data_IF_454459354448
#
_entry.id   IF_454459354448
#
_cell.length_a   1.000
_cell.length_b   1.000
_cell.length_c   1.000
_cell.angle_alpha   90.00
_cell.angle_beta   90.00
_cell.angle_gamma   90.00
#
_symmetry.space_group_name_H-M   'P 1'
#
loop_
_entity.id
_entity.type
_entity.pdbx_description
1 polymer ?
#
# COMPACT_ATOMS: atom_id res chain seq x y z
N UNK A 1 -8.43 6.85 -15.81
CA UNK A 1 -8.88 7.59 -14.52
C UNK A 1 -9.00 6.95 -13.42
N UNK A 2 -8.13 5.44 -13.43
CA UNK A 2 -8.35 4.98 -11.52
C UNK A 2 -7.03 4.33 -11.79
N UNK A 3 -6.14 5.16 -11.52
CA UNK A 3 -4.40 4.48 -11.25
C UNK A 3 -4.68 4.12 -10.00
N UNK A 4 -5.14 3.23 -8.97
CA UNK A 4 -5.38 2.98 -7.89
C UNK A 4 -4.30 1.86 -7.48
N UNK A 5 -3.05 2.70 -7.01
CA UNK A 5 -1.36 1.78 -6.57
C UNK A 5 -1.86 1.02 -5.36
N UNK A 6 -0.41 0.75 -4.98
CA UNK A 6 -0.86 0.03 -3.64
C UNK A 6 -0.94 1.13 -2.45
N UNK A 7 0.01 2.35 -2.57
CA UNK A 7 -0.04 3.04 -1.78
C UNK A 7 -1.53 3.82 -1.45
N UNK A 8 -2.31 3.78 -2.73
CA UNK A 8 -3.40 4.02 -2.33
C UNK A 8 -4.58 3.25 -1.53
N UNK A 9 -4.78 2.23 -1.80
CA UNK A 9 -4.89 1.08 -1.31
C UNK A 9 -4.82 0.73 0.16
N UNK A 10 -3.65 1.13 0.49
CA UNK A 10 -3.01 1.35 1.90
C UNK A 10 -3.55 2.50 2.87
N UNK A 11 -3.59 3.42 1.94
CA UNK A 11 -4.49 4.91 2.70
C UNK A 11 -5.74 4.30 2.98
N UNK A 12 -6.42 4.21 1.99
CA UNK A 12 -8.04 3.75 2.14
C UNK A 12 -7.82 2.48 3.13
N UNK A 13 -7.02 1.43 3.02
CA UNK A 13 -7.40 0.55 4.39
C UNK A 13 -6.98 1.20 5.78
N UNK A 14 -6.33 1.94 6.20
CA UNK A 14 -6.03 2.54 7.54
C UNK A 14 -7.39 3.84 7.75
N UNK A 15 -7.69 4.52 6.53
CA UNK A 15 -9.03 5.07 6.85
C UNK A 15 -10.09 4.42 6.84
N UNK A 16 -10.57 3.49 6.59
CA UNK A 16 -11.41 2.25 6.52
C UNK A 16 -10.88 1.66 8.22
N UNK A 17 -9.55 1.29 8.59
CA UNK A 17 -9.89 1.04 10.03
C UNK A 17 -10.25 2.37 10.85
N UNK A 18 -10.09 3.56 10.41
CA UNK A 18 -10.42 4.47 11.07
C UNK A 18 -11.89 4.71 11.44
N UNK A 19 -12.15 5.01 10.32
CA UNK A 19 -13.62 5.33 10.22
C UNK A 19 -14.44 4.37 10.50
N UNK A 20 -14.57 3.37 10.08
CA UNK A 20 -15.09 1.98 10.86
C UNK A 20 -14.84 1.11 12.13
N UNK A 21 -13.39 1.71 12.01
CA UNK A 21 -12.96 0.47 13.64
C UNK A 21 -12.37 -0.82 12.83
N UNK A 22 -11.45 -1.58 13.57
CA UNK A 22 -10.56 -2.93 12.88
C UNK A 22 -11.32 -3.72 13.60
N UNK A 23 -12.55 -3.59 14.46
CA UNK A 23 -13.12 -4.66 14.93
C UNK A 23 -14.68 -4.80 13.99
N UNK A 24 -14.86 -3.77 13.17
CA UNK A 24 -15.89 -3.62 12.70
C UNK A 24 -15.92 -4.26 10.93
N UNK A 25 -14.60 -3.59 10.17
CA UNK A 25 -13.74 -4.00 9.24
C UNK A 25 -14.61 -5.41 9.12
N UNK A 26 -13.50 -6.26 9.74
CA UNK A 26 -13.67 -7.60 9.18
C UNK A 26 -15.26 -8.22 8.97
N UNK A 27 -15.69 -7.52 9.77
CA UNK A 27 -17.51 -8.28 9.95
C UNK A 27 -18.15 -7.36 8.30
N UNK A 28 -17.84 -6.32 8.11
CA UNK A 28 -18.30 -5.53 6.90
C UNK A 28 -17.95 -6.19 5.30
N UNK A 29 -16.25 -6.54 5.74
CA UNK A 29 -16.14 -7.66 4.42
C UNK A 29 -17.27 -9.26 4.32
N UNK A 30 -16.81 -9.50 5.70
CA UNK A 30 -17.84 -10.53 5.46
C UNK A 30 -19.10 -10.97 5.15
N UNK A 31 -19.77 -9.84 5.39
CA UNK A 31 -20.71 -8.99 4.71
C UNK A 31 -21.19 -8.86 3.46
N UNK A 32 -20.12 -8.54 2.92
CA UNK A 32 -20.15 -7.31 1.45
C UNK A 32 -19.57 -8.56 0.49
N UNK A 33 -18.96 -9.60 1.14
CA UNK A 33 -18.65 -10.98 0.22
C UNK A 33 -19.21 -12.15 0.08
N UNK A 34 -20.25 -12.19 1.13
CA UNK A 34 -21.45 -12.84 1.22
C UNK A 34 -22.20 -12.63 -0.25
N UNK A 35 -22.64 -11.16 0.08
CA UNK A 35 -23.37 -10.69 -0.85
C UNK A 35 -23.14 -10.58 -2.34
N UNK A 36 -21.56 -10.67 -2.74
CA UNK A 36 -20.93 -10.61 -3.93
C UNK A 36 -21.23 -11.94 -4.43
N UNK A 37 -21.03 -13.17 -3.00
CA UNK A 37 -20.92 -14.54 -3.83
C UNK A 37 -22.26 -15.16 -4.01
N UNK A 38 -23.37 -14.30 -3.25
CA UNK A 38 -24.50 -15.09 -3.80
C UNK A 38 -25.02 -14.34 -5.38
N UNK A 39 -24.67 -12.87 -5.45
CA UNK A 39 -24.83 -12.24 -6.69
C UNK A 39 -23.97 -13.39 -7.96
N UNK A 40 -22.59 -13.18 -7.77
CA UNK A 40 -21.62 -14.32 -8.52
C UNK A 40 -22.17 -15.75 -8.76
N UNK A 41 -23.38 -16.30 -7.61
CA UNK A 41 -23.67 -17.74 -8.56
C UNK A 41 -24.96 -17.75 -8.70
N UNK A 42 -26.00 -16.47 -8.60
CA UNK A 42 -26.91 -15.90 -9.66
C UNK A 42 -26.52 -15.99 -11.05
N UNK A 43 -25.52 -15.34 -11.30
CA UNK A 43 -24.62 -14.71 -12.58
C UNK A 43 -24.46 -16.20 -13.34
N UNK A 44 -23.62 -17.15 -12.70
CA UNK A 44 -23.51 -18.12 -12.95
C UNK A 44 -24.00 -18.86 -13.61
N UNK A 45 -25.90 -19.04 -12.74
CA UNK A 45 -27.11 -20.01 -13.33
C UNK A 45 -27.36 -18.88 -14.40
N UNK A 46 -27.60 -18.10 -14.25
CA UNK A 46 -28.34 -17.17 -15.70
C UNK A 46 -27.23 -17.28 -17.32
N UNK A 47 -25.81 -18.06 -16.50
CA UNK A 47 -25.06 -18.29 -17.39
C UNK A 47 -25.04 -19.03 -18.10
N UNK A 48 -25.34 -20.45 -17.21
CA UNK A 48 -25.65 -21.95 -17.59
C UNK A 48 -27.04 -21.90 -18.33
N UNK A 49 -28.09 -21.36 -18.14
CA UNK A 49 -29.09 -20.73 -19.15
C UNK A 49 -29.16 -20.64 -20.26
N UNK A 50 -28.39 -19.53 -20.20
CA UNK A 50 -28.39 -18.52 -21.89
C UNK A 50 -27.39 -20.19 -22.49
N UNK A 51 -26.45 -20.69 -22.02
CA UNK A 51 -25.53 -21.49 -22.45
C UNK A 51 -26.72 -22.49 -22.90
N UNK A 52 -27.37 -22.99 -22.47
CA UNK A 52 -28.40 -24.12 -22.51
C UNK A 52 -29.30 -23.64 -24.13
N UNK A 53 -29.98 -22.54 -24.01
CA UNK A 53 -31.15 -21.76 -24.83
C UNK A 53 -30.44 -21.44 -25.91
N UNK A 54 -28.80 -20.27 -26.11
CA UNK A 54 -28.75 -19.82 -27.25
C UNK A 54 -27.47 -20.33 -27.80
N UNK A 55 -26.71 -21.19 -26.84
CA UNK A 55 -25.28 -21.78 -27.58
C UNK A 55 -24.35 -21.16 -27.31
N UNK A 56 -23.76 -20.62 -25.94
CA UNK A 56 -22.77 -19.81 -26.27
C UNK A 56 -21.22 -20.31 -26.66
N UNK A 57 -21.15 -21.10 -27.09
CA UNK A 57 -20.27 -21.99 -28.07
C UNK A 57 -19.61 -20.96 -28.98
N UNK A 58 -19.96 -20.07 -29.83
CA UNK A 58 -19.36 -19.29 -30.76
C UNK A 58 -18.85 -18.16 -29.59
N UNK A 59 -19.18 -17.51 -28.72
CA UNK A 59 -18.01 -16.68 -28.15
C UNK A 59 -17.04 -17.46 -27.18
N UNK A 60 -17.34 -18.05 -26.35
CA UNK A 60 -16.56 -19.53 -25.50
C UNK A 60 -14.82 -19.85 -26.79
N UNK A 61 -15.68 -19.82 -27.55
CA UNK A 61 -13.83 -20.38 -28.89
C UNK A 61 -12.95 -18.89 -29.00
N UNK A 62 -13.78 -18.01 -29.20
CA UNK A 62 -13.38 -16.73 -28.85
C UNK A 62 -12.36 -16.29 -28.67
N UNK A 63 -13.13 -16.26 -27.17
CA UNK A 63 -12.09 -15.68 -26.19
C UNK A 63 -11.39 -16.50 -25.23
N UNK A 64 -11.28 -17.88 -25.60
CA UNK A 64 -10.59 -19.08 -24.51
C UNK A 64 -9.17 -19.31 -25.33
N UNK A 65 -8.51 -18.84 -26.80
CA UNK A 65 -7.61 -19.91 -27.13
C UNK A 65 -6.54 -18.75 -27.74
N UNK A 66 -6.92 -17.28 -27.64
CA UNK A 66 -5.25 -16.58 -28.24
C UNK A 66 -5.43 -15.60 -27.20
N UNK A 67 -6.22 -14.99 -26.98
CA UNK A 67 -6.17 -13.62 -26.35
C UNK A 67 -5.44 -13.78 -24.91
N UNK A 68 -6.19 -14.61 -23.86
CA UNK A 68 -5.74 -14.99 -22.15
C UNK A 68 -4.29 -15.94 -22.69
N UNK A 69 -4.59 -16.83 -23.29
CA UNK A 69 -3.32 -17.16 -23.48
C UNK A 69 -1.78 -16.60 -23.51
N UNK A 70 -1.86 -15.87 -24.36
CA UNK A 70 -0.95 -14.67 -24.45
C UNK A 70 -0.52 -13.45 -23.30
N UNK A 71 -1.71 -13.11 -22.62
CA UNK A 71 -1.69 -12.20 -21.78
C UNK A 71 -1.44 -12.71 -20.42
N UNK A 72 -1.67 -13.97 -20.36
CA UNK A 72 -0.74 -15.05 -19.07
C UNK A 72 0.69 -15.11 -19.61
N UNK A 73 0.99 -15.77 -20.66
CA UNK A 73 2.66 -15.79 -20.83
C UNK A 73 3.47 -14.38 -20.21
N UNK A 74 2.58 -13.13 -20.92
CA UNK A 74 2.91 -11.58 -20.65
C UNK A 74 3.70 -11.63 -19.33
N UNK A 75 2.53 -11.58 -18.26
CA UNK A 75 1.86 -11.58 -16.93
C UNK A 75 2.86 -12.57 -16.16
N UNK A 76 3.41 -13.75 -16.17
CA UNK A 76 4.22 -14.45 -15.95
C UNK A 76 5.57 -14.44 -16.02
N UNK A 77 6.19 -13.45 -17.27
CA UNK A 77 7.46 -13.19 -17.47
C UNK A 77 7.26 -11.97 -16.89
N UNK A 78 6.81 -10.76 -16.41
CA UNK A 78 6.54 -9.89 -15.75
C UNK A 78 6.56 -9.98 -13.84
N UNK A 79 5.96 -11.10 -13.70
CA UNK A 79 6.05 -11.89 -12.24
C UNK A 79 7.48 -12.37 -12.13
N UNK A 80 7.82 -13.07 -13.03
CA UNK A 80 9.42 -13.64 -12.82
C UNK A 80 10.14 -12.83 -12.38
N UNK A 81 10.41 -11.76 -13.63
CA UNK A 81 11.24 -11.09 -13.76
C UNK A 81 10.93 -9.70 -12.05
N UNK A 82 10.22 -9.74 -11.96
CA UNK A 82 9.82 -9.26 -10.72
C UNK A 82 10.33 -9.49 -9.14
N UNK A 83 10.00 -10.89 -9.25
CA UNK A 83 10.78 -12.09 -8.25
C UNK A 83 12.06 -12.01 -8.14
N UNK A 84 12.82 -11.97 -9.42
CA UNK A 84 14.08 -12.25 -9.28
C UNK A 84 14.73 -11.20 -9.09
N UNK A 85 14.48 -9.26 -9.71
CA UNK A 85 14.55 -8.31 -9.21
C UNK A 85 14.69 -8.11 -7.56
N UNK A 86 13.55 -8.75 -6.50
CA UNK A 86 13.12 -8.40 -5.66
C UNK A 86 14.00 -9.43 -4.94
N UNK A 87 14.56 -10.45 -5.41
CA UNK A 87 15.77 -11.76 -4.61
C UNK A 87 16.84 -11.15 -4.57
N UNK A 88 17.15 -10.16 -5.78
CA UNK A 88 18.43 -9.68 -6.04
C UNK A 88 18.44 -8.57 -5.01
N UNK A 89 17.85 -8.21 -5.20
CA UNK A 89 17.48 -6.18 -4.10
C UNK A 89 17.69 -7.15 -2.60
N UNK A 90 17.19 -8.01 -2.08
CA UNK A 90 17.18 -8.30 -0.79
C UNK A 90 18.68 -9.41 -0.44
N UNK A 91 19.02 -9.94 -1.75
CA UNK A 91 20.53 -10.28 -1.51
C UNK A 91 21.33 -9.20 -1.00
N UNK A 92 21.51 -8.44 -1.85
CA UNK A 92 22.35 -6.56 -1.64
C UNK A 92 21.97 -6.16 -0.17
N UNK A 93 21.22 -6.49 0.15
CA UNK A 93 20.41 -5.72 1.54
C UNK A 93 21.13 -6.67 2.54
N UNK A 94 21.10 -7.59 2.52
CA UNK A 94 21.18 -9.03 3.27
C UNK A 94 22.96 -8.75 3.11
N UNK A 95 23.53 -8.70 2.20
CA UNK A 95 25.33 -8.57 2.14
C UNK A 95 25.38 -7.38 2.80
N UNK A 96 24.83 -6.01 2.51
CA UNK A 96 25.17 -5.03 3.22
C UNK A 96 25.07 -4.79 5.00
N UNK A 97 24.15 -5.82 5.18
CA UNK A 97 24.12 -5.76 6.59
C UNK A 97 24.70 -6.83 7.27
N UNK A 98 24.81 -7.27 6.40
CA UNK A 98 26.09 -8.29 6.99
C UNK A 98 27.73 -7.89 7.10
N UNK A 99 27.52 -6.52 5.88
CA UNK A 99 28.86 -5.81 6.04
C UNK A 99 28.84 -4.77 6.93
N UNK A 100 27.73 -4.26 7.33
CA UNK A 100 27.69 -3.04 8.22
C UNK A 100 27.47 -3.57 10.07
N UNK A 101 27.20 -4.99 10.01
CA UNK A 101 27.71 -5.55 11.43
C UNK A 101 29.10 -5.87 11.69
N UNK A 102 30.03 -5.92 10.54
CA UNK A 102 31.49 -5.86 10.79
C UNK A 102 31.91 -4.54 10.80
N UNK A 103 31.14 -3.43 10.14
CA UNK A 103 32.51 -2.28 10.55
C UNK A 103 31.33 -1.57 11.65
N UNK A 104 30.94 -2.04 12.80
CA UNK A 104 30.88 -1.07 14.54
C UNK A 104 31.53 -1.72 15.14
N UNK A 105 32.84 -1.65 15.15
CA UNK A 105 32.80 -2.14 16.66
C UNK A 105 34.36 -0.41 16.98
N UNK A 106 33.28 0.40 17.24
CA UNK A 106 33.99 1.31 18.04
C UNK A 106 34.70 2.64 18.29
N UNK A 107 33.91 3.95 17.96
CA UNK A 107 34.30 5.10 18.86
C UNK A 107 33.36 6.09 19.40
N UNK A 108 33.49 6.50 20.01
CA UNK A 108 32.08 7.20 20.90
C UNK A 108 31.79 8.72 20.43
N UNK A 109 30.58 9.17 19.76
CA UNK A 109 30.45 10.16 19.27
C UNK A 109 30.99 11.84 20.31
N UNK A 110 31.73 12.58 19.63
CA UNK A 110 32.35 13.66 20.40
C UNK A 110 30.89 15.21 19.78
N UNK A 111 30.62 15.76 21.21
CA UNK A 111 29.47 16.92 20.87
C UNK A 111 30.12 17.79 20.77
N UNK A 112 29.67 19.00 19.57
CA UNK A 112 29.65 20.14 19.24
C UNK A 112 28.79 21.26 19.73
N UNK A 113 28.89 22.28 20.27
CA UNK A 113 28.10 23.33 20.48
C UNK A 113 27.29 23.87 19.47
N UNK A 114 25.86 24.27 19.27
CA UNK A 114 25.76 25.49 18.23
C UNK A 114 25.01 26.66 19.23
N UNK A 115 25.56 27.49 19.01
CA UNK A 115 25.11 28.68 19.37
C UNK A 115 24.12 29.17 18.58
N UNK A 116 23.29 30.37 18.81
CA UNK A 116 22.01 31.25 18.78
C UNK A 116 20.82 31.00 18.19
N UNK A 117 19.88 30.94 19.17
CA UNK A 117 18.41 32.12 18.89
C UNK A 117 18.31 33.13 19.84
N UNK A 118 18.27 33.67 19.69
CA UNK A 118 17.89 35.54 20.11
C UNK A 118 16.36 35.48 20.53
N UNK A 119 16.07 35.70 21.94
CA UNK A 119 14.69 35.80 22.07
C UNK A 119 14.29 36.60 23.48
N UNK A 120 14.16 38.14 23.11
CA UNK A 120 14.35 39.28 24.07
C UNK A 120 13.17 39.05 24.72
N UNK A 121 13.30 39.46 26.10
CA UNK A 121 11.91 39.55 27.03
C UNK A 121 11.15 40.65 26.79
N UNK A 122 9.94 40.68 27.08
CA UNK A 122 8.85 42.09 27.35
C UNK A 122 9.08 43.09 28.09
N UNK A 123 8.49 44.20 27.68
CA UNK A 123 8.55 45.55 28.49
C UNK A 123 7.78 45.79 29.94
N UNK A 124 8.32 46.45 30.85
CA UNK A 124 7.72 46.76 32.19
C UNK A 124 7.58 48.08 31.87
N UNK A 125 6.25 48.88 32.42
CA UNK A 125 6.20 50.79 33.01
C UNK A 125 6.31 50.51 34.49
N UNK A 126 7.51 51.31 35.13
CA UNK A 126 7.24 52.29 36.37
C UNK A 126 8.10 53.44 36.73
N UNK A 127 7.08 54.68 36.70
CA UNK A 127 7.15 55.58 37.85
C UNK A 127 8.52 56.08 38.09
N UNK A 128 8.52 57.23 38.49
CA UNK A 128 7.52 58.70 39.01
C UNK A 128 8.63 59.40 39.43
N UNK A 129 8.54 60.56 39.05
CA UNK A 129 9.30 61.70 39.66
C UNK A 129 10.30 61.79 40.72
N UNK A 130 11.08 63.07 40.35
CA UNK A 130 11.92 63.95 41.75
C UNK A 130 12.77 64.32 41.29
N UNK A 131 13.60 65.42 40.61
CA UNK A 131 14.76 66.01 40.56
C UNK A 131 14.29 67.41 41.96
N UNK A 132 14.81 68.59 42.48
CA UNK A 132 14.27 69.22 43.21
C UNK A 132 13.71 70.30 42.93
#
# INVERSE_FOLDING_TARGET
>A
MFDIGFAELLIIAVLGLLVLGPERLPGAIRTVSLWIGRLKRSFADIRREIEREVGADEIRQQLHNESVMSSLKESEQKLRSSVDNAKQEFKTLEHKANDSLKENTVAPPQYDPLEENTVAPPPKPASKDETP
#
